data_IF_171135806225
#
_entry.id   IF_171135806225
#
_cell.length_a   1.000
_cell.length_b   1.000
_cell.length_c   1.000
_cell.angle_alpha   90.00
_cell.angle_beta   90.00
_cell.angle_gamma   90.00
#
_symmetry.space_group_name_H-M   'P 1'
#
loop_
_entity.id
_entity.type
_entity.pdbx_description
1 polymer ?
#
# COMPACT_ATOMS: atom_id res chain seq x y z
N UNK A 1 -16.32 35.09 -52.96
CA UNK A 1 -17.58 35.22 -53.09
C UNK A 1 -18.02 33.62 -51.85
N UNK A 2 -19.59 33.75 -51.09
CA UNK A 2 -20.06 34.78 -50.06
C UNK A 2 -19.92 34.63 -49.08
N UNK A 3 -19.66 35.37 -47.48
CA UNK A 3 -20.52 36.07 -47.43
C UNK A 3 -22.38 35.85 -47.25
N UNK A 4 -23.18 36.08 -46.16
CA UNK A 4 -22.16 36.58 -44.61
C UNK A 4 -22.78 35.57 -43.48
N UNK A 5 -23.45 35.87 -42.27
CA UNK A 5 -23.29 36.76 -41.04
C UNK A 5 -23.01 36.23 -39.37
N UNK A 6 -22.19 36.64 -38.49
CA UNK A 6 -22.55 37.93 -37.78
C UNK A 6 -23.46 37.87 -36.83
N UNK A 7 -23.50 37.61 -35.71
CA UNK A 7 -23.98 37.62 -34.22
C UNK A 7 -25.14 38.77 -33.57
N UNK A 8 -25.73 38.96 -32.71
CA UNK A 8 -25.46 39.35 -31.15
C UNK A 8 -26.26 38.75 -29.91
N UNK A 9 -25.49 38.79 -28.83
CA UNK A 9 -26.39 38.97 -27.81
C UNK A 9 -27.58 38.33 -27.24
N UNK A 10 -27.54 38.17 -25.70
CA UNK A 10 -27.56 38.94 -24.60
C UNK A 10 -27.15 38.27 -23.43
N UNK A 11 -26.96 39.08 -22.13
CA UNK A 11 -26.38 38.38 -21.09
C UNK A 11 -27.51 38.68 -19.98
N UNK A 12 -27.45 37.99 -18.90
CA UNK A 12 -28.38 38.74 -17.43
C UNK A 12 -27.41 38.51 -16.43
N UNK A 13 -27.04 39.72 -15.43
CA UNK A 13 -26.28 39.15 -14.54
C UNK A 13 -27.43 39.16 -13.36
N UNK A 14 -26.96 38.16 -12.07
CA UNK A 14 -27.70 38.41 -11.13
C UNK A 14 -26.63 38.61 -10.11
N UNK A 15 -26.51 39.46 -9.45
CA UNK A 15 -25.61 39.65 -8.38
C UNK A 15 -25.82 39.45 -6.77
N UNK A 16 -25.39 38.85 -5.86
CA UNK A 16 -25.62 38.79 -4.64
C UNK A 16 -24.62 38.19 -3.57
N UNK A 17 -23.83 39.46 -3.00
CA UNK A 17 -22.99 38.59 -2.62
C UNK A 17 -23.27 38.66 -1.53
N UNK A 18 -22.91 37.66 -0.07
CA UNK A 18 -23.23 38.38 1.55
C UNK A 18 -22.11 37.42 2.30
N UNK A 19 -21.50 37.62 2.63
CA UNK A 19 -20.75 37.31 4.37
C UNK A 19 -20.12 35.80 4.30
N UNK A 20 -19.07 35.76 4.42
CA UNK A 20 -18.17 34.56 5.11
C UNK A 20 -18.65 34.32 6.22
N UNK A 21 -18.80 32.83 6.39
CA UNK A 21 -19.15 32.28 7.84
C UNK A 21 -18.25 30.51 7.96
N UNK A 22 -17.33 30.58 8.15
CA UNK A 22 -16.67 29.33 8.58
C UNK A 22 -17.48 28.82 9.71
N UNK A 23 -17.99 27.50 9.18
CA UNK A 23 -18.43 26.26 10.73
C UNK A 23 -17.78 25.29 10.76
N UNK A 24 -16.74 24.98 11.33
CA UNK A 24 -15.67 24.19 11.93
C UNK A 24 -16.72 23.04 12.13
N UNK A 25 -17.21 22.42 11.43
CA UNK A 25 -17.94 21.22 11.48
C UNK A 25 -16.77 19.75 11.96
N UNK A 26 -16.34 19.43 12.95
CA UNK A 26 -15.24 18.29 13.08
C UNK A 26 -16.26 17.02 13.16
N UNK A 27 -16.33 16.23 12.56
CA UNK A 27 -16.84 15.48 12.97
C UNK A 27 -16.15 14.34 13.35
N UNK A 28 -17.03 14.11 14.73
CA UNK A 28 -16.01 12.74 15.69
C UNK A 28 -17.02 12.08 14.76
N UNK A 29 -15.86 10.16 15.14
CA UNK A 29 -16.13 9.34 14.90
C UNK A 29 -17.75 8.57 16.03
N UNK A 30 -18.32 8.25 15.10
CA UNK A 30 -19.81 7.83 15.64
C UNK A 30 -19.63 6.49 17.27
N UNK A 31 -20.65 7.36 17.97
CA UNK A 31 -20.81 6.25 19.18
C UNK A 31 -20.92 5.05 19.01
N UNK A 32 -20.20 4.15 20.00
CA UNK A 32 -20.59 3.32 20.33
C UNK A 32 -21.92 2.97 21.52
N UNK A 33 -22.55 1.72 21.65
CA UNK A 33 -23.75 1.65 22.18
C UNK A 33 -23.30 2.20 23.96
N UNK A 34 -23.59 2.63 24.85
CA UNK A 34 -23.60 3.59 25.67
C UNK A 34 -23.82 2.44 26.55
N UNK A 35 -23.16 1.43 28.06
CA UNK A 35 -22.96 0.71 28.46
C UNK A 35 -23.41 1.25 29.88
N UNK A 36 -24.62 1.65 29.83
CA UNK A 36 -25.11 2.37 31.47
C UNK A 36 -25.27 0.84 32.27
N UNK A 37 -24.35 0.48 32.94
CA UNK A 37 -23.77 -1.03 33.88
C UNK A 37 -22.72 -0.84 34.80
N UNK A 38 -21.97 0.58 35.05
CA UNK A 38 -21.56 0.27 35.90
C UNK A 38 -21.83 0.11 37.55
N UNK A 39 -22.63 -1.10 37.97
CA UNK A 39 -22.58 -1.27 39.80
C UNK A 39 -21.01 -1.74 39.83
N UNK A 40 -20.58 -0.12 40.74
CA UNK A 40 -19.14 -0.59 41.39
C UNK A 40 -19.51 -1.48 42.20
N UNK A 41 -18.95 -2.44 42.37
CA UNK A 41 -18.63 -3.42 43.29
C UNK A 41 -17.55 -2.76 43.91
N UNK A 42 -17.75 -2.37 45.39
CA UNK A 42 -16.25 -2.23 46.14
C UNK A 42 -15.43 -3.13 46.73
N UNK A 43 -14.13 -3.05 45.99
CA UNK A 43 -13.36 -3.94 46.47
C UNK A 43 -12.87 -4.27 47.55
N UNK A 44 -13.56 -5.32 48.16
CA UNK A 44 -12.60 -5.66 49.56
C UNK A 44 -11.43 -6.08 50.03
N UNK A 45 -10.34 -5.10 49.74
CA UNK A 45 -9.06 -5.86 49.92
C UNK A 45 -8.23 -5.91 51.13
N UNK A 46 -8.06 -7.36 51.32
CA UNK A 46 -7.10 -7.94 52.40
C UNK A 46 -6.12 -7.29 52.90
N UNK A 47 -5.80 -7.22 54.13
CA UNK A 47 -4.99 -6.59 54.75
C UNK A 47 -3.83 -7.77 54.09
N UNK A 48 -2.85 -7.07 53.51
CA UNK A 48 -1.12 -7.81 53.15
C UNK A 48 -0.77 -8.42 51.91
N UNK A 49 -1.76 -8.25 51.24
CA UNK A 49 -1.39 -8.98 49.56
C UNK A 49 -0.94 -8.01 48.93
N UNK A 50 -0.03 -7.62 48.14
CA UNK A 50 0.77 -6.63 46.83
C UNK A 50 0.26 -7.25 45.67
N UNK A 51 -0.89 -7.11 44.91
CA UNK A 51 -0.79 -7.39 43.93
C UNK A 51 0.17 -7.06 42.99
N UNK A 52 0.36 -8.05 42.43
CA UNK A 52 1.56 -7.99 40.88
C UNK A 52 0.48 -8.02 39.97
N UNK A 53 0.62 -7.01 38.75
CA UNK A 53 0.02 -6.96 37.53
C UNK A 53 0.98 -6.96 36.57
N UNK A 54 0.99 -8.07 35.57
CA UNK A 54 1.78 -8.40 34.64
C UNK A 54 1.80 -7.65 33.61
N UNK A 55 1.75 -6.03 33.06
CA UNK A 55 1.34 -5.72 32.08
C UNK A 55 2.25 -6.32 30.46
N UNK A 56 1.64 -6.84 29.87
CA UNK A 56 2.27 -6.80 28.43
C UNK A 56 3.11 -6.30 27.64
N UNK A 57 4.08 -5.98 27.78
CA UNK A 57 4.83 -5.05 26.60
C UNK A 57 4.32 -4.76 24.69
N UNK A 58 3.13 -4.19 24.97
CA UNK A 58 2.76 -4.06 24.01
C UNK A 58 3.85 -3.09 23.02
N UNK A 59 4.81 -3.22 22.28
CA UNK A 59 6.08 -2.74 21.81
C UNK A 59 5.34 -1.63 20.95
N UNK A 60 4.55 -0.97 20.37
CA UNK A 60 4.27 -0.12 19.25
C UNK A 60 5.25 0.40 18.51
N UNK A 61 6.07 -0.36 17.84
CA UNK A 61 6.79 0.25 16.72
C UNK A 61 5.89 1.05 16.21
N UNK A 62 6.12 2.29 15.96
CA UNK A 62 5.68 3.63 15.40
C UNK A 62 6.13 3.01 13.57
N UNK A 63 5.03 2.29 12.91
CA UNK A 63 5.37 1.40 11.48
C UNK A 63 5.67 2.59 10.62
N UNK A 64 5.42 3.95 10.90
CA UNK A 64 5.69 4.55 9.85
C UNK A 64 6.91 5.60 9.82
N UNK A 65 8.12 5.39 10.85
CA UNK A 65 8.72 6.32 10.95
C UNK A 65 10.00 6.03 9.86
N UNK A 66 10.37 7.01 9.07
CA UNK A 66 11.24 6.78 8.36
C UNK A 66 12.03 6.26 8.35
N UNK A 67 13.07 5.43 7.28
CA UNK A 67 14.09 4.63 7.34
C UNK A 67 15.38 5.86 7.46
N UNK A 68 16.33 5.48 7.90
CA UNK A 68 17.15 6.54 8.31
C UNK A 68 18.22 6.86 7.18
N UNK A 69 17.95 7.86 6.42
CA UNK A 69 19.18 8.12 5.01
C UNK A 69 18.76 7.17 4.23
N UNK A 70 17.45 7.12 3.76
CA UNK A 70 16.56 6.67 2.64
C UNK A 70 14.87 8.11 2.59
N UNK A 71 15.31 8.00 0.82
CA UNK A 71 14.58 9.44 0.82
C UNK A 71 13.52 8.56 -0.40
N UNK A 72 11.73 9.17 -0.70
CA UNK A 72 10.85 8.74 -1.32
C UNK A 72 10.76 10.37 -2.16
N UNK A 73 9.84 10.07 -3.04
CA UNK A 73 9.18 10.92 -4.04
C UNK A 73 8.02 10.27 -5.00
N UNK A 74 7.04 10.70 -4.84
CA UNK A 74 6.56 10.33 -6.03
C UNK A 74 7.03 10.37 -7.75
N UNK A 75 6.56 9.61 -8.97
CA UNK A 75 6.86 9.98 -10.18
C UNK A 75 5.45 9.69 -10.89
N UNK A 76 5.38 10.32 -11.97
CA UNK A 76 4.33 10.23 -12.84
C UNK A 76 4.49 8.38 -13.55
N UNK A 77 3.70 8.08 -12.97
CA UNK A 77 3.56 6.56 -14.06
C UNK A 77 3.46 6.94 -15.26
N UNK A 78 4.20 6.82 -16.81
CA UNK A 78 3.83 6.65 -18.21
C UNK A 78 2.99 5.93 -18.78
N UNK A 79 1.74 6.21 -19.16
CA UNK A 79 0.56 5.56 -19.48
C UNK A 79 -0.88 5.78 -19.05
N UNK A 80 -0.36 6.79 -17.82
CA UNK A 80 -1.96 6.15 -16.91
C UNK A 80 -3.17 7.62 -17.42
N UNK A 81 -3.93 7.15 -18.15
CA UNK A 81 -4.94 7.86 -18.32
C UNK A 81 -5.46 9.13 -17.09
N UNK A 82 -6.12 10.83 -17.99
CA UNK A 82 -6.57 11.45 -16.98
C UNK A 82 -8.33 10.36 -16.59
N UNK A 83 -8.36 10.11 -15.07
CA UNK A 83 -9.24 9.66 -14.65
C UNK A 83 -9.31 8.19 -13.95
N UNK A 84 -7.77 7.60 -13.61
CA UNK A 84 -7.69 6.86 -12.87
C UNK A 84 -8.06 6.72 -11.94
N UNK A 85 -8.19 5.52 -11.00
CA UNK A 85 -8.31 5.88 -9.56
C UNK A 85 -7.27 5.70 -8.92
N UNK A 86 -7.03 6.28 -7.76
CA UNK A 86 -5.92 6.66 -6.85
C UNK A 86 -5.79 5.18 -6.03
N UNK A 87 -4.12 4.81 -6.13
CA UNK A 87 -3.42 3.37 -5.70
C UNK A 87 -4.20 2.61 -4.79
N UNK A 88 -4.81 3.08 -3.75
CA UNK A 88 -5.42 2.75 -2.75
C UNK A 88 -6.76 1.77 -3.10
N UNK A 89 -7.80 2.53 -3.87
CA UNK A 89 -8.77 1.56 -4.93
C UNK A 89 -8.28 0.77 -6.55
N UNK A 90 -6.90 1.23 -6.75
CA UNK A 90 -6.47 0.78 -8.00
C UNK A 90 -6.31 -0.77 -7.73
N UNK A 91 -6.25 -1.88 -8.64
CA UNK A 91 -6.00 -3.37 -8.25
C UNK A 91 -4.76 -3.55 -8.79
N UNK A 92 -4.20 -3.08 -9.32
CA UNK A 92 -2.95 -3.38 -10.16
C UNK A 92 -1.87 -2.96 -8.88
N UNK A 93 -2.24 -1.36 -8.18
CA UNK A 93 -1.17 -1.21 -7.22
C UNK A 93 -1.56 -1.37 -5.80
N UNK A 94 -3.20 -1.96 -5.24
CA UNK A 94 -3.55 -2.36 -4.58
C UNK A 94 -3.69 -3.94 -4.49
N UNK A 95 -2.44 -4.52 -3.68
CA UNK A 95 -2.40 -5.93 -3.93
C UNK A 95 -3.63 -6.92 -3.16
N UNK A 96 -3.77 -6.24 -2.13
CA UNK A 96 -4.83 -6.67 -1.29
C UNK A 96 -5.70 -6.87 -1.88
N UNK A 97 -6.79 -5.49 -2.48
CA UNK A 97 -7.88 -6.28 -3.77
C UNK A 97 -8.23 -7.12 -4.44
N UNK A 98 -6.71 -7.71 -5.09
CA UNK A 98 -6.86 -8.67 -5.93
C UNK A 98 -6.47 -10.04 -5.42
N UNK A 99 -5.63 -10.33 -4.30
CA UNK A 99 -5.63 -10.89 -2.93
C UNK A 99 -5.05 -12.40 -3.87
N UNK A 100 -4.80 -13.11 -2.94
CA UNK A 100 -4.44 -14.83 -3.80
C UNK A 100 -4.65 -16.03 -2.89
N UNK A 101 -4.28 -17.00 -3.00
CA UNK A 101 -4.51 -17.96 -2.54
C UNK A 101 -3.03 -18.52 -2.24
N UNK A 102 -2.43 -19.67 -0.96
CA UNK A 102 -1.72 -20.72 -1.61
C UNK A 102 -1.53 -21.45 -2.64
N UNK A 103 -0.27 -21.47 -2.91
CA UNK A 103 0.08 -22.59 -3.85
C UNK A 103 1.09 -23.68 -3.38
N UNK A 104 0.62 -24.41 -2.47
CA UNK A 104 1.62 -25.43 -1.70
C UNK A 104 2.37 -26.27 -2.92
N UNK A 105 1.96 -26.53 -4.17
CA UNK A 105 2.95 -27.56 -5.34
C UNK A 105 3.76 -26.36 -5.77
N UNK A 106 4.28 -25.44 -5.43
CA UNK A 106 5.01 -24.79 -6.30
C UNK A 106 6.40 -24.82 -5.95
N UNK A 107 7.73 -24.81 -6.62
CA UNK A 107 8.49 -24.77 -5.80
C UNK A 107 9.28 -23.70 -5.13
N UNK A 108 9.93 -23.96 -4.35
CA UNK A 108 10.30 -23.05 -3.33
C UNK A 108 11.80 -22.70 -3.45
N UNK A 109 11.96 -21.99 -5.07
CA UNK A 109 13.55 -21.76 -4.91
C UNK A 109 13.65 -21.13 -6.48
N UNK A 110 14.79 -20.66 -6.88
CA UNK A 110 14.87 -19.75 -8.23
C UNK A 110 14.74 -20.63 -8.97
N UNK A 111 14.48 -20.55 -10.83
CA UNK A 111 14.00 -21.09 -12.20
C UNK A 111 14.60 -20.52 -12.45
N UNK A 112 15.55 -21.01 -13.47
CA UNK A 112 16.38 -20.35 -14.99
C UNK A 112 15.48 -20.17 -15.65
N UNK A 113 15.10 -18.70 -16.48
CA UNK A 113 14.63 -19.05 -17.86
C UNK A 113 14.92 -17.74 -18.85
N UNK A 114 15.42 -19.08 -19.70
CA UNK A 114 16.37 -18.62 -20.90
C UNK A 114 17.68 -17.59 -20.70
N UNK A 115 18.05 -17.73 -19.35
CA UNK A 115 19.28 -17.33 -18.86
C UNK A 115 19.82 -15.87 -18.74
N UNK A 116 20.91 -15.26 -18.56
CA UNK A 116 21.17 -14.01 -18.23
C UNK A 116 21.29 -13.20 -19.25
N UNK A 117 19.98 -12.47 -19.48
CA UNK A 117 19.51 -11.14 -20.29
C UNK A 117 19.71 -10.12 -20.25
N UNK A 118 20.30 -9.58 -18.50
CA UNK A 118 21.11 -8.39 -17.88
C UNK A 118 22.09 -8.92 -16.85
N UNK A 119 23.02 -8.71 -17.08
CA UNK A 119 24.49 -8.46 -16.50
C UNK A 119 24.28 -8.29 -15.09
N UNK A 120 23.72 -6.83 -14.62
CA UNK A 120 23.74 -5.85 -14.06
C UNK A 120 22.12 -6.36 -13.51
N UNK A 121 21.14 -7.16 -13.27
CA UNK A 121 20.34 -7.49 -12.88
C UNK A 121 20.09 -7.22 -11.17
N UNK A 122 18.90 -6.88 -10.89
CA UNK A 122 19.01 -6.69 -9.31
C UNK A 122 18.87 -8.04 -8.88
N UNK A 123 19.82 -7.94 -7.87
CA UNK A 123 19.89 -9.79 -7.16
C UNK A 123 19.28 -9.94 -6.01
N UNK A 124 18.59 -11.20 -5.86
CA UNK A 124 17.87 -11.28 -4.31
C UNK A 124 18.59 -11.23 -3.37
N UNK A 125 19.90 -11.43 -3.25
CA UNK A 125 20.71 -11.21 -2.17
C UNK A 125 20.91 -10.17 -1.32
N UNK A 126 20.43 -8.98 -2.29
CA UNK A 126 20.17 -7.82 -1.84
C UNK A 126 19.21 -6.97 -0.77
N UNK A 127 18.05 -8.26 -0.90
CA UNK A 127 16.96 -7.90 0.09
C UNK A 127 17.15 -7.48 1.60
N UNK A 128 18.39 -7.89 2.10
CA UNK A 128 18.71 -7.97 3.54
C UNK A 128 19.99 -7.22 3.82
N UNK A 129 20.15 -6.80 5.00
CA UNK A 129 21.49 -5.78 5.34
C UNK A 129 22.36 -6.89 5.26
N UNK A 130 22.25 -8.46 5.88
CA UNK A 130 23.59 -9.16 6.03
C UNK A 130 23.82 -9.72 4.40
N UNK A 131 23.30 -9.39 3.26
CA UNK A 131 23.31 -10.00 1.91
C UNK A 131 23.13 -11.50 2.07
N UNK A 132 22.41 -11.97 2.91
CA UNK A 132 21.84 -14.01 2.91
C UNK A 132 21.34 -13.87 1.68
N UNK A 133 21.70 -15.50 0.96
CA UNK A 133 20.84 -15.75 0.24
C UNK A 133 18.87 -16.07 0.88
N UNK A 134 18.06 -15.36 0.02
CA UNK A 134 16.72 -15.35 1.02
C UNK A 134 15.94 -16.65 0.90
N UNK A 135 15.32 -17.35 1.80
CA UNK A 135 14.70 -18.24 2.40
C UNK A 135 13.27 -18.51 1.96
N UNK A 136 12.99 -18.83 0.91
CA UNK A 136 11.60 -18.98 0.33
C UNK A 136 11.00 -20.08 1.34
N UNK A 137 9.46 -19.44 2.09
CA UNK A 137 9.01 -20.10 3.08
C UNK A 137 7.39 -20.14 2.30
N UNK A 138 7.26 -19.49 1.19
CA UNK A 138 5.83 -19.98 0.87
C UNK A 138 5.93 -19.48 -0.96
N UNK A 139 4.75 -19.98 -1.43
CA UNK A 139 4.24 -19.28 -2.82
C UNK A 139 2.75 -19.54 -3.32
N UNK A 140 2.48 -18.65 -3.78
CA UNK A 140 1.20 -18.44 -3.80
C UNK A 140 0.75 -17.61 -5.09
N UNK A 141 -0.52 -17.90 -5.53
CA UNK A 141 -0.91 -17.71 -6.88
C UNK A 141 -2.07 -16.20 -6.48
N UNK A 142 -1.54 -15.10 -7.24
CA UNK A 142 -2.51 -13.78 -7.47
C UNK A 142 -3.86 -14.17 -7.95
N UNK A 143 -4.60 -13.56 -7.44
CA UNK A 143 -5.58 -13.61 -8.55
C UNK A 143 -5.78 -12.36 -9.94
N UNK A 144 -6.65 -12.68 -10.87
CA UNK A 144 -6.50 -11.23 -12.20
C UNK A 144 -7.55 -10.49 -11.57
N UNK A 145 -7.69 -9.47 -12.23
CA UNK A 145 -8.46 -8.38 -12.34
C UNK A 145 -9.79 -8.61 -13.72
N UNK A 146 -10.94 -9.00 -13.39
CA UNK A 146 -12.01 -8.36 -14.48
C UNK A 146 -12.35 -7.26 -14.33
N UNK A 147 -11.79 -6.30 -15.21
CA UNK A 147 -12.31 -4.88 -15.77
C UNK A 147 -13.30 -5.01 -15.92
N UNK A 148 -14.17 -5.64 -16.86
CA UNK A 148 -15.15 -5.74 -17.38
C UNK A 148 -16.17 -5.65 -16.67
N UNK A 149 -16.48 -6.19 -15.25
CA UNK A 149 -17.11 -6.30 -14.34
C UNK A 149 -16.81 -5.85 -12.93
N UNK A 150 -15.65 -4.81 -12.91
CA UNK A 150 -15.06 -4.02 -11.65
C UNK A 150 -14.44 -5.25 -10.51
N UNK A 151 -14.35 -6.46 -11.15
CA UNK A 151 -14.07 -7.51 -9.80
C UNK A 151 -12.66 -8.05 -10.00
N UNK A 152 -12.58 -9.36 -8.82
CA UNK A 152 -11.67 -10.67 -8.49
C UNK A 152 -11.91 -11.24 -10.03
N UNK A 153 -10.93 -11.70 -10.78
CA UNK A 153 -10.76 -12.63 -11.63
C UNK A 153 -10.42 -14.28 -11.36
N UNK A 154 -10.00 -14.96 -11.62
CA UNK A 154 -9.45 -16.15 -12.27
C UNK A 154 -7.92 -16.29 -11.13
N UNK A 155 -7.29 -16.72 -10.68
CA UNK A 155 -5.94 -17.47 -10.22
C UNK A 155 -5.16 -17.00 -11.40
N UNK A 156 -4.11 -16.47 -11.37
CA UNK A 156 -3.29 -16.53 -12.26
C UNK A 156 -1.85 -17.34 -12.43
N UNK A 157 -2.24 -17.91 -13.62
CA UNK A 157 -1.50 -19.71 -14.21
C UNK A 157 -0.40 -19.71 -14.63
N UNK A 158 0.07 -18.70 -15.58
CA UNK A 158 0.64 -17.97 -16.60
C UNK A 158 2.45 -18.84 -15.96
N UNK A 159 2.72 -18.55 -14.49
CA UNK A 159 3.52 -19.20 -13.73
C UNK A 159 3.32 -19.80 -12.52
N UNK A 160 4.12 -20.47 -12.31
CA UNK A 160 4.71 -21.37 -10.84
C UNK A 160 3.80 -20.85 -9.36
N UNK A 161 4.32 -19.43 -9.41
CA UNK A 161 3.93 -18.69 -8.16
C UNK A 161 3.86 -17.06 -8.99
N UNK A 162 3.14 -16.51 -8.65
CA UNK A 162 2.56 -14.98 -9.01
C UNK A 162 3.27 -14.17 -7.50
N UNK A 163 3.14 -14.37 -6.47
CA UNK A 163 3.32 -13.80 -5.29
C UNK A 163 4.20 -14.94 -4.27
N UNK A 164 5.60 -14.44 -3.45
CA UNK A 164 6.20 -14.90 -2.57
C UNK A 164 6.35 -14.75 -1.36
N UNK A 165 6.60 -15.77 -0.41
CA UNK A 165 6.90 -15.68 0.63
C UNK A 165 8.77 -15.54 1.50
N UNK A 166 9.35 -14.94 1.76
CA UNK A 166 10.72 -15.18 1.91
C UNK A 166 10.49 -14.88 3.67
N UNK A 167 11.65 -15.03 4.14
CA UNK A 167 11.97 -15.67 5.74
C UNK A 167 12.43 -14.49 6.07
N UNK A 168 11.84 -13.53 6.80
CA UNK A 168 12.32 -11.77 7.41
C UNK A 168 12.51 -12.00 9.05
N UNK A 169 13.60 -11.73 9.60
CA UNK A 169 13.81 -11.18 10.80
C UNK A 169 12.71 -10.27 11.27
N UNK A 170 12.26 -10.42 12.82
CA UNK A 170 11.53 -8.99 12.90
C UNK A 170 12.21 -7.93 13.30
N UNK A 171 11.76 -7.06 12.67
CA UNK A 171 12.34 -5.57 12.52
C UNK A 171 14.19 -5.31 11.65
N UNK A 172 14.51 -6.29 11.10
CA UNK A 172 15.22 -5.89 9.99
C UNK A 172 14.53 -5.07 9.17
N UNK A 173 15.48 -4.37 8.37
CA UNK A 173 15.16 -3.55 6.84
C UNK A 173 15.24 -4.33 6.00
N UNK A 174 14.28 -4.37 4.79
CA UNK A 174 14.08 -4.88 4.10
C UNK A 174 14.74 -3.61 2.87
N UNK A 175 15.09 -4.11 1.87
CA UNK A 175 15.92 -2.92 0.81
C UNK A 175 15.58 -3.20 -0.67
N UNK A 176 15.43 -2.39 -1.20
CA UNK A 176 15.61 -3.16 -2.76
C UNK A 176 16.95 -3.61 -2.89
N UNK A 177 17.15 -4.34 -3.91
CA UNK A 177 18.22 -5.01 -4.24
C UNK A 177 18.23 -3.69 -5.88
N UNK A 178 19.64 -2.89 -5.57
CA UNK A 178 20.23 -2.31 -6.31
C UNK A 178 20.87 -3.13 -7.75
N UNK A 179 20.60 -2.41 -9.16
CA UNK A 179 20.94 -2.65 -10.02
C UNK A 179 22.22 -1.88 -10.65
N UNK A 180 22.35 -0.99 -9.86
CA UNK A 180 23.71 -0.01 -10.38
C UNK A 180 23.90 0.90 -11.47
N UNK A 181 22.28 1.06 -11.91
CA UNK A 181 22.01 2.17 -12.84
C UNK A 181 20.90 2.80 -12.46
N UNK A 182 20.25 4.26 -12.53
CA UNK A 182 18.87 4.60 -12.35
C UNK A 182 17.96 4.72 -13.09
N UNK A 183 16.84 4.95 -12.99
CA UNK A 183 15.63 4.80 -13.81
C UNK A 183 15.12 5.83 -13.57
N UNK A 184 14.11 6.10 -14.81
CA UNK A 184 13.75 7.32 -15.21
C UNK A 184 15.25 8.70 -15.61
N UNK A 185 15.55 9.34 -16.64
CA UNK A 185 16.44 9.77 -17.27
C UNK A 185 16.76 11.47 -16.59
N UNK A 186 15.76 11.86 -15.62
CA UNK A 186 16.02 13.10 -15.43
C UNK A 186 15.88 13.29 -14.12
N UNK A 187 15.05 12.36 -13.43
CA UNK A 187 14.78 11.92 -11.70
C UNK A 187 15.89 10.88 -10.80
N UNK A 188 16.52 10.08 -11.55
CA UNK A 188 17.50 9.52 -10.73
C UNK A 188 17.29 8.49 -9.71
N UNK A 189 15.87 7.93 -10.06
CA UNK A 189 15.60 6.98 -9.28
C UNK A 189 16.22 5.24 -9.24
N UNK A 190 16.26 5.13 -8.23
CA UNK A 190 16.65 3.10 -7.99
C UNK A 190 15.48 2.50 -8.34
N UNK A 191 14.55 2.63 -8.34
CA UNK A 191 13.24 1.69 -8.43
C UNK A 191 11.84 2.37 -8.22
N UNK A 192 11.29 1.76 -8.78
CA UNK A 192 9.52 2.40 -8.71
C UNK A 192 9.14 0.90 -8.15
N UNK A 193 8.18 1.07 -6.62
CA UNK A 193 7.27 0.35 -6.10
C UNK A 193 5.71 0.72 -5.61
#
# INVERSE_FOLDING_TARGET
MRHHARLPLLALLVAAGLAVAQLTTSAGPPDGPTANGTTAVSAISPPGVTARAWLSICLSTSGCQPIAGVSYADTPAGGYPSGDPPAAIHPDLNLSMRGWEPNTSAYLGLVEYNGSTDSRAPQLVGLFSDRRVPTFIAAYRVYDWNWSTNRRGALLTQYPATLIGLAATRGETVHVPASGYTIGDTAGFEVLV
#
